data_IF_900850705293
#
_entry.id   IF_900850705293
#
_cell.length_a   1.000
_cell.length_b   1.000
_cell.length_c   1.000
_cell.angle_alpha   90.00
_cell.angle_beta   90.00
_cell.angle_gamma   90.00
#
_symmetry.space_group_name_H-M   'P 1'
#
loop_
_entity.id
_entity.type
_entity.pdbx_description
1 polymer ?
#
# COMPACT_ATOMS: atom_id res chain seq x y z
N UNK A 1 -4.53 10.45 -12.67
CA UNK A 1 -3.43 10.20 -11.19
C UNK A 1 -2.57 11.05 -10.82
N UNK A 2 -1.92 11.30 -9.46
CA UNK A 2 -1.51 12.42 -9.27
C UNK A 2 -1.33 12.28 -8.03
N UNK A 3 -0.69 13.45 -7.51
CA UNK A 3 -1.09 13.81 -6.04
C UNK A 3 -1.65 15.12 -5.66
N UNK A 4 -2.32 15.13 -4.18
CA UNK A 4 -2.94 15.59 -3.48
C UNK A 4 -2.87 15.94 -2.17
N UNK A 5 -3.03 17.00 -1.62
CA UNK A 5 -3.47 17.29 -0.01
C UNK A 5 -4.81 17.19 0.29
N UNK A 6 -5.34 16.41 0.79
CA UNK A 6 -6.69 16.03 1.28
C UNK A 6 -7.43 17.66 2.81
N UNK A 7 -8.70 17.90 2.56
CA UNK A 7 -8.88 19.12 3.80
C UNK A 7 -8.46 18.40 5.56
N UNK A 8 -7.96 17.10 5.47
CA UNK A 8 -8.13 16.29 6.98
C UNK A 8 -6.54 16.45 7.02
N UNK A 9 -5.86 17.05 5.88
CA UNK A 9 -4.24 17.02 5.91
C UNK A 9 -3.39 15.81 5.21
N UNK A 10 -4.35 14.79 5.11
CA UNK A 10 -3.62 13.71 4.59
C UNK A 10 -3.33 13.98 2.84
N UNK A 11 -1.88 13.56 2.72
CA UNK A 11 -1.44 13.37 1.16
C UNK A 11 -2.17 12.03 0.13
N UNK A 12 -3.11 12.49 -0.62
CA UNK A 12 -3.67 11.17 -1.76
C UNK A 12 -2.51 11.29 -2.54
N UNK A 13 -1.87 10.13 -2.94
CA UNK A 13 -1.05 9.67 -4.26
C UNK A 13 -2.22 8.96 -4.99
N UNK A 14 -2.77 9.18 -5.87
CA UNK A 14 -3.51 8.16 -7.04
C UNK A 14 -2.82 7.63 -8.50
N UNK A 15 -2.19 6.41 -8.84
CA UNK A 15 -1.70 6.56 -10.30
C UNK A 15 -2.48 5.34 -11.27
N UNK A 16 -2.47 5.31 -12.13
CA UNK A 16 -3.45 4.31 -12.97
C UNK A 16 -2.49 3.49 -13.73
N UNK A 17 -2.64 2.43 -13.92
CA UNK A 17 -1.42 1.66 -14.68
C UNK A 17 -2.18 0.77 -16.25
N UNK A 18 -2.10 1.03 -17.41
CA UNK A 18 -3.01 -0.21 -17.86
C UNK A 18 -1.66 -1.31 -17.55
N UNK A 19 -2.06 -2.82 -17.69
CA UNK A 19 -1.58 -3.84 -17.64
C UNK A 19 -1.73 -4.98 -19.06
N UNK A 20 -1.59 -4.58 -20.30
CA UNK A 20 -1.65 -5.43 -21.52
C UNK A 20 -1.69 -6.75 -21.05
N UNK A 21 -2.13 -8.02 -21.64
CA UNK A 21 -2.30 -9.24 -20.88
C UNK A 21 -2.40 -10.05 -19.69
N UNK A 22 -2.62 -8.78 -18.34
CA UNK A 22 -2.71 -9.04 -17.23
C UNK A 22 -4.01 -9.70 -17.12
N UNK A 23 -4.65 -10.78 -15.97
CA UNK A 23 -5.83 -10.46 -15.70
C UNK A 23 -6.09 -9.61 -13.72
N UNK A 24 -7.08 -9.34 -13.15
CA UNK A 24 -7.30 -9.45 -11.80
C UNK A 24 -6.64 -10.59 -11.18
N UNK A 25 -6.66 -12.04 -11.61
CA UNK A 25 -6.77 -13.08 -11.18
C UNK A 25 -4.92 -13.43 -10.92
N UNK A 26 -4.38 -12.81 -12.30
CA UNK A 26 -2.38 -12.87 -12.44
C UNK A 26 -2.45 -11.85 -11.07
N UNK A 27 -2.83 -10.79 -10.97
CA UNK A 27 -2.32 -9.57 -9.65
C UNK A 27 -2.53 -10.48 -8.24
N UNK A 28 -3.68 -11.31 -8.13
CA UNK A 28 -4.28 -11.34 -7.25
C UNK A 28 -3.04 -13.17 -6.79
N UNK A 29 -2.81 -13.70 -7.75
CA UNK A 29 -1.86 -14.88 -7.83
C UNK A 29 -0.16 -14.53 -7.41
N UNK A 30 -0.23 -13.20 -7.71
CA UNK A 30 1.34 -12.76 -7.49
C UNK A 30 1.47 -12.12 -6.23
N UNK A 31 0.62 -11.89 -5.41
CA UNK A 31 0.48 -11.21 -4.11
C UNK A 31 0.31 -12.36 -3.19
N UNK A 32 -0.82 -13.34 -3.52
CA UNK A 32 -1.10 -14.79 -3.02
C UNK A 32 -0.23 -15.48 -2.57
N UNK A 33 0.66 -16.40 -4.22
CA UNK A 33 1.46 -17.60 -4.12
C UNK A 33 2.41 -17.15 -4.77
N UNK A 34 2.55 -16.12 -6.13
CA UNK A 34 4.16 -16.22 -6.44
C UNK A 34 5.77 -15.49 -6.00
N UNK A 35 5.27 -14.16 -4.98
CA UNK A 35 5.78 -13.22 -4.71
C UNK A 35 6.68 -13.65 -3.42
N UNK A 36 7.33 -14.31 -3.76
CA UNK A 36 8.32 -15.33 -2.47
C UNK A 36 9.96 -14.83 -2.19
N UNK A 37 10.10 -13.96 -3.21
CA UNK A 37 11.64 -14.12 -2.72
C UNK A 37 12.08 -12.63 -3.30
N UNK A 38 13.52 -11.85 -2.93
CA UNK A 38 13.92 -10.83 -3.10
C UNK A 38 13.72 -10.91 -5.07
N UNK A 39 14.17 -11.75 -5.95
CA UNK A 39 14.16 -11.75 -7.01
C UNK A 39 13.18 -11.73 -7.53
N UNK A 40 11.49 -12.36 -7.15
CA UNK A 40 10.18 -11.90 -7.86
C UNK A 40 9.95 -11.02 -7.69
N UNK A 41 10.25 -10.29 -6.24
CA UNK A 41 9.95 -9.02 -5.99
C UNK A 41 10.87 -7.85 -6.99
N UNK A 42 11.94 -8.17 -7.31
CA UNK A 42 12.46 -7.38 -8.23
C UNK A 42 11.90 -7.28 -10.19
N UNK A 43 11.37 -8.66 -9.96
CA UNK A 43 10.71 -8.57 -11.52
C UNK A 43 9.62 -7.33 -11.78
N UNK A 44 9.34 -6.93 -10.76
CA UNK A 44 7.72 -5.70 -10.84
C UNK A 44 8.78 -4.46 -10.82
N UNK A 45 9.61 -4.34 -10.18
CA UNK A 45 10.34 -3.23 -9.84
C UNK A 45 11.82 -3.00 -9.47
N UNK A 46 13.10 -3.59 -10.90
CA UNK A 46 14.02 -3.62 -11.11
C UNK A 46 14.83 -2.49 -10.32
N UNK A 47 14.99 -1.55 -10.44
CA UNK A 47 15.75 -0.69 -10.06
C UNK A 47 15.22 0.07 -8.84
N UNK A 48 14.35 -0.07 -7.91
CA UNK A 48 14.00 0.54 -7.01
C UNK A 48 13.52 -0.48 -6.19
N UNK A 49 13.13 -1.56 -6.23
CA UNK A 49 12.83 -3.55 -5.37
C UNK A 49 14.32 -3.36 -5.36
N UNK A 50 14.96 -3.45 -4.01
CA UNK A 50 15.98 -4.02 -3.26
C UNK A 50 16.09 -5.50 -2.81
N UNK A 51 15.11 -5.74 -1.70
CA UNK A 51 14.98 -6.77 -0.80
C UNK A 51 13.32 -7.12 -0.23
N UNK A 52 13.34 -8.28 -0.23
CA UNK A 52 12.28 -8.67 0.55
C UNK A 52 11.85 -9.72 1.37
N UNK A 53 10.83 -9.90 2.18
CA UNK A 53 10.52 -10.55 3.08
C UNK A 53 9.27 -10.95 3.58
N UNK A 54 8.82 -11.99 3.90
CA UNK A 54 7.62 -12.10 4.87
C UNK A 54 7.60 -12.29 5.90
N UNK A 55 6.36 -12.06 6.70
CA UNK A 55 5.96 -12.51 8.24
C UNK A 55 4.66 -13.10 8.20
N UNK A 56 4.04 -13.98 8.97
CA UNK A 56 2.66 -14.39 9.09
C UNK A 56 2.20 -15.03 7.63
N UNK A 57 2.80 -15.28 6.49
CA UNK A 57 2.58 -15.59 5.22
C UNK A 57 1.83 -17.13 5.30
N UNK A 58 0.83 -17.11 4.64
CA UNK A 58 0.19 -18.64 4.17
C UNK A 58 -0.03 -18.28 2.81
N UNK A 59 -0.02 -19.31 2.00
CA UNK A 59 0.38 -19.35 0.92
C UNK A 59 -1.07 -19.64 0.37
N UNK A 60 -1.76 -18.75 -0.67
CA UNK A 60 -3.42 -18.83 -1.04
C UNK A 60 -4.02 -17.44 -0.92
N UNK A 61 -3.35 -16.85 0.56
CA UNK A 61 -4.08 -15.33 1.43
C UNK A 61 -2.85 -14.64 1.34
N UNK A 62 -3.86 -13.41 1.30
CA UNK A 62 -2.57 -12.20 1.15
C UNK A 62 -3.33 -11.50 2.60
N UNK A 63 -4.45 -11.04 2.67
CA UNK A 63 -4.59 -10.32 4.38
C UNK A 63 -4.04 -11.35 5.67
N UNK A 64 -3.82 -10.10 6.66
CA UNK A 64 -2.92 -11.06 8.06
C UNK A 64 -1.26 -11.05 7.63
N UNK A 65 -1.04 -11.09 6.15
CA UNK A 65 0.59 -11.11 5.67
C UNK A 65 1.21 -9.86 6.41
N UNK A 66 2.52 -9.96 6.23
CA UNK A 66 3.09 -8.79 6.43
C UNK A 66 4.11 -9.08 5.36
N UNK A 67 4.20 -7.99 4.26
CA UNK A 67 5.35 -7.90 3.44
C UNK A 67 6.57 -6.80 4.02
N UNK A 68 7.76 -7.24 4.27
CA UNK A 68 9.06 -6.47 4.56
C UNK A 68 9.53 -5.93 3.53
N UNK A 69 10.09 -5.02 2.79
CA UNK A 69 10.27 -4.70 2.10
C UNK A 69 11.46 -3.61 2.09
N UNK A 70 12.71 -3.69 0.99
CA UNK A 70 13.82 -2.51 1.25
C UNK A 70 13.45 -2.10 -0.31
N UNK A 71 12.98 -0.37 -0.61
CA UNK A 71 13.11 -0.45 -1.38
C UNK A 71 13.17 1.22 -1.70
N UNK A 72 13.90 1.89 -2.70
CA UNK A 72 14.04 3.16 -2.88
C UNK A 72 13.23 3.90 -3.46
N UNK A 73 12.32 4.99 -2.93
CA UNK A 73 10.85 6.00 -2.88
C UNK A 73 12.09 7.24 -3.68
N UNK A 74 11.98 7.82 -4.45
CA UNK A 74 12.45 9.58 -4.86
C UNK A 74 14.23 9.02 -4.30
N UNK A 75 14.82 8.22 -4.21
CA UNK A 75 16.15 8.03 -4.73
C UNK A 75 16.67 7.56 -2.88
N UNK A 76 15.89 7.89 -2.14
CA UNK A 76 15.75 7.22 -0.69
C UNK A 76 15.98 5.97 -0.49
N UNK A 77 16.53 5.10 0.64
CA UNK A 77 16.39 3.57 0.77
C UNK A 77 15.15 3.49 1.72
N UNK A 78 14.49 3.36 1.78
CA UNK A 78 13.08 3.12 2.46
C UNK A 78 12.56 1.42 3.15
N UNK A 79 12.74 1.08 4.29
CA UNK A 79 12.64 -0.04 5.00
C UNK A 79 11.30 0.15 5.72
N UNK A 80 10.35 -0.50 5.00
CA UNK A 80 9.17 -1.01 5.49
C UNK A 80 8.72 -1.49 5.68
N UNK A 81 7.29 -1.97 6.09
CA UNK A 81 6.14 -2.80 6.74
C UNK A 81 5.13 -2.82 6.25
N UNK A 82 4.94 -3.68 5.13
CA UNK A 82 3.46 -3.52 4.72
C UNK A 82 2.39 -4.56 5.74
N UNK A 83 1.41 -4.22 5.77
CA UNK A 83 0.70 -5.37 6.51
C UNK A 83 -0.94 -5.44 5.65
N UNK A 84 -0.97 -6.33 4.95
CA UNK A 84 -2.43 -6.78 4.39
C UNK A 84 -3.56 -6.70 5.47
N UNK A 85 -4.48 -6.16 4.99
CA UNK A 85 -5.68 -5.89 5.65
C UNK A 85 -7.09 -6.00 4.69
N UNK A 86 -7.79 -6.33 5.08
CA UNK A 86 -9.37 -6.44 4.94
C UNK A 86 -9.87 -5.18 3.97
N UNK A 87 -9.90 -5.26 2.31
CA UNK A 87 -10.61 -3.96 1.80
C UNK A 87 -11.40 -2.94 2.64
N UNK A 88 -12.06 -3.69 3.16
CA UNK A 88 -13.68 -2.97 3.79
C UNK A 88 -13.08 -1.95 5.30
N UNK A 89 -11.28 -2.56 5.88
CA UNK A 89 -10.96 -1.93 6.40
C UNK A 89 -10.50 -0.30 6.30
N UNK A 90 -9.61 -0.59 4.98
CA UNK A 90 -9.32 0.72 4.28
C UNK A 90 -10.41 1.37 3.58
N UNK A 91 -11.31 0.83 2.27
CA UNK A 91 -12.17 1.58 2.16
C UNK A 91 -13.73 2.16 2.45
N UNK A 92 -14.01 0.95 3.49
CA UNK A 92 -14.88 0.88 4.09
C UNK A 92 -15.84 0.30 3.43
N UNK A 93 -15.79 -0.71 2.46
CA UNK A 93 -16.32 -1.47 1.33
C UNK A 93 -15.22 -2.39 0.97
N UNK A 94 -15.74 -3.69 0.36
CA UNK A 94 -15.25 -4.43 -0.65
C UNK A 94 -15.18 -4.32 -2.19
N UNK A 95 -14.32 -3.99 -2.88
CA UNK A 95 -14.84 -3.85 -4.42
C UNK A 95 -14.46 -4.86 -4.84
N UNK A 96 -13.73 -6.16 -4.28
CA UNK A 96 -14.01 -7.54 -5.03
C UNK A 96 -14.99 -8.19 -5.82
N UNK A 97 -15.15 -8.65 -6.90
CA UNK A 97 -15.72 -9.22 -7.49
C UNK A 97 -15.06 -10.19 -8.61
N UNK A 98 -15.91 -10.80 -9.66
CA UNK A 98 -15.17 -11.63 -10.38
C UNK A 98 -14.27 -11.33 -11.38
N UNK A 99 -14.33 -9.93 -11.48
CA UNK A 99 -13.60 -8.95 -12.20
C UNK A 99 -12.64 -8.02 -11.35
N UNK A 100 -12.70 -7.69 -10.42
CA UNK A 100 -12.00 -6.96 -9.89
C UNK A 100 -11.41 -7.74 -8.65
N UNK A 101 -10.38 -7.21 -8.10
CA UNK A 101 -9.51 -8.09 -7.19
C UNK A 101 -8.70 -6.33 -6.44
N UNK A 102 -9.15 -5.99 -5.46
CA UNK A 102 -8.58 -5.33 -4.55
C UNK A 102 -7.63 -5.96 -3.48
N UNK A 103 -6.50 -5.53 -3.08
CA UNK A 103 -5.31 -5.46 -1.94
C UNK A 103 -4.82 -4.46 -1.71
N UNK A 104 -5.15 -4.44 0.00
CA UNK A 104 -5.14 -3.22 1.02
C UNK A 104 -4.00 -3.08 1.93
N UNK A 105 -3.86 -2.57 2.84
CA UNK A 105 -2.69 -2.71 3.30
C UNK A 105 -2.69 -1.48 4.02
N UNK A 106 -2.17 -1.66 5.83
CA UNK A 106 -1.20 -0.26 6.31
C UNK A 106 0.03 -0.44 6.31
N UNK A 107 1.07 0.94 5.79
CA UNK A 107 2.38 0.81 5.86
C UNK A 107 3.28 1.74 6.61
N UNK A 108 4.11 1.09 7.61
CA UNK A 108 4.78 2.01 8.66
C UNK A 108 6.73 1.26 7.94
N UNK A 109 7.40 2.39 8.61
CA UNK A 109 8.64 1.87 9.04
C UNK A 109 9.16 0.14 9.66
N UNK A 110 10.19 -0.36 9.06
CA UNK A 110 9.95 -2.11 9.64
C UNK A 110 10.59 -1.93 10.92
N UNK A 111 11.36 -0.89 12.10
CA UNK A 111 11.39 -1.21 13.14
C UNK A 111 10.44 -0.40 13.76
N UNK A 112 9.57 0.52 13.65
CA UNK A 112 8.66 1.38 13.55
C UNK A 112 7.34 0.51 14.92
N UNK A 113 6.84 0.77 15.81
CA UNK A 113 5.27 0.18 16.05
C UNK A 113 4.22 0.83 15.28
N UNK A 114 4.51 2.03 14.32
CA UNK A 114 3.63 2.36 13.83
C UNK A 114 3.34 2.69 12.04
N UNK A 115 2.29 2.35 11.63
CA UNK A 115 2.07 2.51 10.61
C UNK A 115 1.42 3.97 10.31
N UNK A 116 2.08 4.58 9.03
CA UNK A 116 1.88 5.82 8.72
C UNK A 116 0.96 6.09 7.56
N UNK A 117 1.02 5.14 6.82
CA UNK A 117 -0.12 5.27 5.39
C UNK A 117 -0.67 4.25 5.40
N UNK A 118 -1.81 4.48 4.53
CA UNK A 118 -2.72 3.55 4.18
C UNK A 118 -2.25 3.07 1.94
N UNK A 119 -2.56 1.64 1.99
CA UNK A 119 -2.66 1.79 0.82
C UNK A 119 -4.07 1.06 -0.03
N UNK A 120 -3.54 1.30 -1.40
CA UNK A 120 -4.62 0.03 -2.16
C UNK A 120 -4.37 -0.01 -3.20
N UNK A 121 -4.60 -0.93 -3.76
CA UNK A 121 -4.75 -1.54 -5.52
C UNK A 121 -5.82 -1.88 -5.59
N UNK A 122 -6.41 -1.37 -6.94
CA UNK A 122 -7.32 -2.38 -7.30
C UNK A 122 -6.87 -2.58 -8.50
N UNK A 123 -7.17 -4.24 -8.91
CA UNK A 123 -6.88 -4.27 -10.17
C UNK A 123 -8.18 -4.95 -10.76
N UNK A 124 -8.28 -4.35 -11.99
CA UNK A 124 -10.16 -4.20 -12.84
C UNK A 124 -9.70 -5.18 -14.36
N UNK A 125 -10.42 -6.06 -14.64
CA UNK A 125 -10.30 -6.35 -16.66
C UNK A 125 -10.98 -5.32 -16.91
N UNK A 126 -10.05 -5.93 -18.44
CA UNK A 126 -10.48 -5.05 -19.46
C UNK A 126 -10.39 -5.96 -20.48
N UNK A 127 -10.72 -5.55 -21.34
CA UNK A 127 -10.94 -6.45 -23.05
C UNK A 127 -9.79 -6.59 -23.72
N UNK A 128 -8.64 -6.16 -23.21
CA UNK A 128 -7.06 -6.08 -23.41
C UNK A 128 -6.01 -6.02 -21.90
N UNK A 129 -6.52 -6.62 -21.07
CA UNK A 129 -6.01 -7.14 -20.03
C UNK A 129 -6.52 -6.61 -18.76
N UNK A 130 -5.96 -5.57 -17.94
CA UNK A 130 -6.08 -5.41 -16.54
C UNK A 130 -5.93 -3.29 -16.28
N UNK A 131 -6.67 -2.91 -16.03
CA UNK A 131 -6.62 -1.36 -15.23
C UNK A 131 -6.15 -1.41 -13.86
N UNK A 132 -5.17 -0.89 -13.14
CA UNK A 132 -4.38 -1.15 -11.81
C UNK A 132 -4.51 0.32 -11.50
N UNK A 133 -5.49 0.43 -10.63
CA UNK A 133 -5.66 1.54 -9.60
C UNK A 133 -4.92 2.02 -8.57
N UNK A 134 -3.72 2.29 -8.36
CA UNK A 134 -3.13 2.46 -7.13
C UNK A 134 -3.49 3.55 -6.16
N UNK A 135 -4.10 4.02 -5.04
CA UNK A 135 -4.17 4.56 -4.29
C UNK A 135 -2.97 4.95 -2.97
N UNK A 136 -2.48 5.40 -2.24
CA UNK A 136 -1.87 5.73 -0.50
C UNK A 136 -2.47 7.04 -0.21
N UNK A 137 -2.91 6.68 0.68
CA UNK A 137 -2.93 8.42 1.87
C UNK A 137 -2.07 8.05 2.77
N UNK A 138 -0.83 8.80 2.53
CA UNK A 138 0.12 9.56 3.72
C UNK A 138 -0.47 10.18 4.72
N UNK A 139 0.18 10.00 5.96
CA UNK A 139 -0.35 10.70 6.94
C UNK A 139 -1.40 10.21 7.69
N UNK A 140 -1.89 8.87 7.64
CA UNK A 140 -2.62 8.03 8.42
C UNK A 140 -1.99 7.39 9.28
N UNK A 141 -1.91 7.84 10.72
CA UNK A 141 -1.27 7.32 11.98
C UNK A 141 -1.95 6.03 12.39
N UNK A 142 -1.81 4.67 12.63
CA UNK A 142 -1.91 3.59 14.14
C UNK A 142 -1.04 2.76 13.92
N UNK A 143 -1.10 2.37 15.69
CA UNK A 143 -0.33 2.07 16.11
C UNK A 143 -0.70 0.35 15.75
N UNK A 144 0.21 -0.58 15.05
CA UNK A 144 0.23 -1.85 14.88
C UNK A 144 -0.42 -3.37 15.74
N UNK A 145 0.09 -2.82 17.12
CA UNK A 145 -0.25 -3.88 18.03
C UNK A 145 -1.57 -3.48 18.87
N UNK A 146 -1.86 -2.46 18.88
CA UNK A 146 -2.93 -1.40 19.92
C UNK A 146 -4.19 -2.04 18.95
N UNK A 147 -5.32 -2.18 20.60
CA UNK A 147 -6.78 -2.64 20.65
C UNK A 147 -7.06 -1.49 19.72
N UNK A 148 -8.54 -1.66 19.20
CA UNK A 148 -9.35 -0.72 18.44
C UNK A 148 -9.37 0.52 19.17
N UNK A 149 -9.79 0.68 20.61
CA UNK A 149 -9.93 1.53 21.50
C UNK A 149 -8.44 2.23 21.50
N UNK A 150 -7.03 1.82 21.88
CA UNK A 150 -5.90 2.82 21.85
C UNK A 150 -5.85 3.43 20.40
N UNK A 151 -6.12 2.80 19.18
CA UNK A 151 -6.13 3.23 17.72
C UNK A 151 -7.00 4.31 17.79
N UNK A 152 -7.95 4.06 18.58
CA UNK A 152 -9.20 5.42 18.30
C UNK A 152 -8.67 6.22 19.01
N UNK A 153 -7.91 6.47 20.10
CA UNK A 153 -7.77 7.49 21.00
C UNK A 153 -6.23 7.73 20.03
N UNK A 154 -5.26 7.43 19.92
CA UNK A 154 -4.07 7.75 19.08
C UNK A 154 -4.48 8.77 17.83
N UNK A 155 -5.72 8.04 17.10
CA UNK A 155 -6.13 8.88 16.31
C UNK A 155 -7.09 10.45 16.34
N UNK A 156 -7.56 10.18 17.39
CA UNK A 156 -8.17 11.89 17.80
C UNK A 156 -6.69 12.49 17.91
N UNK A 157 -5.51 12.42 18.49
CA UNK A 157 -4.36 13.01 18.91
C UNK A 157 -3.50 13.19 17.81
N UNK A 158 -3.12 11.91 17.02
CA UNK A 158 -2.34 12.09 15.66
C UNK A 158 -3.02 12.41 14.49
N UNK A 159 -4.07 12.17 14.07
CA UNK A 159 -4.75 11.93 12.73
C UNK A 159 -5.50 13.35 12.76
N UNK A 160 -5.01 14.85 13.45
CA UNK A 160 -5.32 15.76 13.08
C UNK A 160 -5.07 16.31 11.86
N UNK A 161 -5.81 17.66 11.40
CA UNK A 161 -4.75 18.65 10.27
C UNK A 161 -3.82 19.02 10.52
N UNK A 162 -3.00 19.57 11.57
CA UNK A 162 -1.93 20.00 11.70
C UNK A 162 -1.14 18.93 11.95
N UNK A 163 -0.97 17.74 12.58
CA UNK A 163 -0.38 17.03 13.27
C UNK A 163 0.42 16.09 11.55
N UNK A 164 -0.74 15.95 11.11
CA UNK A 164 -0.58 15.30 9.49
C UNK A 164 -0.03 16.38 8.80
N UNK A 165 0.10 17.54 8.21
CA UNK A 165 1.04 18.82 7.86
C UNK A 165 2.49 18.42 8.47
N UNK A 166 2.65 18.44 9.22
CA UNK A 166 4.25 18.39 9.90
C UNK A 166 4.32 17.02 9.53
N UNK A 167 3.96 15.60 9.53
CA UNK A 167 4.52 14.86 9.44
C UNK A 167 4.64 14.04 8.21
N UNK A 168 4.05 14.93 6.76
CA UNK A 168 4.05 14.28 5.67
C UNK A 168 4.18 15.52 4.72
N UNK A 169 4.98 15.53 3.77
CA UNK A 169 5.18 16.50 2.96
C UNK A 169 4.65 16.33 1.13
N UNK A 170 4.24 16.95 0.05
CA UNK A 170 3.48 16.43 -1.01
C UNK A 170 4.83 16.29 -1.94
N UNK A 171 6.15 16.10 -1.44
CA UNK A 171 6.95 15.98 -1.99
C UNK A 171 7.37 14.78 -2.05
N UNK A 172 6.92 13.82 -0.21
CA UNK A 172 6.99 12.34 -0.29
C UNK A 172 6.11 11.64 -1.69
N UNK A 173 4.54 12.47 -1.37
CA UNK A 173 3.83 11.80 -2.22
C UNK A 173 4.17 12.18 -3.75
N UNK A 174 4.96 13.00 -3.93
CA UNK A 174 5.39 12.99 -5.98
C UNK A 174 6.18 11.82 -5.66
N UNK A 175 7.14 11.99 -5.22
CA UNK A 175 8.48 10.72 -4.91
C UNK A 175 7.42 9.22 -4.88
N UNK A 176 6.39 8.70 -4.32
CA UNK A 176 5.72 8.03 -4.45
C UNK A 176 5.04 7.64 -5.56
N UNK A 177 4.66 9.23 -6.13
CA UNK A 177 3.52 8.56 -7.63
C UNK A 177 4.61 8.38 -8.44
N UNK A 178 6.22 8.75 -8.50
CA UNK A 178 6.95 8.48 -9.48
C UNK A 178 7.34 7.15 -9.51
N UNK A 179 7.15 6.58 -8.29
CA UNK A 179 7.59 5.02 -8.22
C UNK A 179 7.15 4.17 -8.80
N UNK A 180 5.59 4.69 -8.74
CA UNK A 180 4.25 3.63 -8.91
C UNK A 180 3.69 3.66 -10.51
N UNK A 181 4.79 4.65 -11.70
CA UNK A 181 4.67 4.61 -12.98
C UNK A 181 5.77 4.14 -13.51
#
# INVERSE_FOLDING_TARGET
SGVRRLRDGTVEVASLVSMPGVTSDMFRWWFSDYLQTTEHYRMWHPEDHVWMGWEHKTLGEITGSHHLVHEYIGGELMKLRIQFAWPQEILGYDPTDENTVAICARVGELESSLNIAEMCHVASNTPSGAELRSRFWLGVIADREAAGWQNFLLSLLANNPISRQFAVSETEGINLHKHCM
#
